data_IF_249005735775
#
_entry.id   IF_249005735775
#
_cell.length_a   1.000
_cell.length_b   1.000
_cell.length_c   1.000
_cell.angle_alpha   90.00
_cell.angle_beta   90.00
_cell.angle_gamma   90.00
#
_symmetry.space_group_name_H-M   'P 1'
#
loop_
_entity.id
_entity.type
_entity.pdbx_description
1 polymer ?
#
# COMPACT_ATOMS: atom_id res chain seq x y z
N UNK A 1 25.82 -6.69 -0.73
CA UNK A 1 24.93 -7.97 -1.37
C UNK A 1 24.93 -8.20 -2.77
N UNK A 2 25.17 -9.56 -3.33
CA UNK A 2 24.58 -9.92 -4.37
C UNK A 2 23.48 -9.66 -4.32
N UNK A 3 22.86 -8.69 -4.94
CA UNK A 3 21.23 -8.80 -4.89
C UNK A 3 20.06 -9.81 -4.81
N UNK A 4 20.65 -10.58 -6.04
CA UNK A 4 19.63 -12.07 -6.00
C UNK A 4 19.66 -12.54 -4.70
N UNK A 5 20.56 -12.63 -3.38
CA UNK A 5 19.89 -12.92 -1.97
C UNK A 5 18.94 -12.18 -1.31
N UNK A 6 18.56 -10.62 -1.52
CA UNK A 6 18.28 -9.60 -1.19
C UNK A 6 16.38 -10.25 -2.19
N UNK A 7 16.81 -10.70 -3.25
CA UNK A 7 15.43 -11.16 -4.21
C UNK A 7 14.58 -12.36 -3.50
N UNK A 8 15.36 -12.93 -3.03
CA UNK A 8 15.24 -14.59 -2.56
C UNK A 8 14.85 -14.33 -1.02
N UNK A 9 15.23 -12.99 -0.75
CA UNK A 9 14.94 -12.71 0.96
C UNK A 9 13.61 -12.07 1.19
N UNK A 10 12.90 -11.31 0.07
CA UNK A 10 12.04 -10.88 -0.33
C UNK A 10 11.05 -12.12 -0.54
N UNK A 11 11.43 -12.84 -1.68
CA UNK A 11 10.25 -14.03 -2.07
C UNK A 11 9.85 -14.58 -0.90
N UNK A 12 10.93 -15.41 0.01
CA UNK A 12 10.39 -15.94 1.39
C UNK A 12 9.71 -15.11 2.44
N UNK A 13 10.28 -14.07 2.44
CA UNK A 13 9.22 -12.94 3.50
C UNK A 13 7.71 -13.21 2.79
N UNK A 14 7.52 -12.82 1.27
CA UNK A 14 6.25 -12.93 0.35
C UNK A 14 5.48 -14.26 0.77
N UNK A 15 6.07 -15.33 0.72
CA UNK A 15 5.66 -16.77 0.94
C UNK A 15 4.74 -16.61 2.39
N UNK A 16 5.93 -16.52 3.21
CA UNK A 16 5.51 -16.47 4.71
C UNK A 16 4.12 -16.07 5.43
N UNK A 17 4.83 -14.11 5.20
CA UNK A 17 3.59 -13.35 5.73
C UNK A 17 2.59 -12.47 4.83
N UNK A 18 2.73 -12.39 3.13
CA UNK A 18 1.78 -12.28 2.71
C UNK A 18 2.73 -10.68 2.27
N UNK A 19 3.98 -10.31 3.00
CA UNK A 19 4.46 -8.89 2.23
C UNK A 19 5.84 -9.36 2.17
N UNK A 20 6.84 -8.65 1.06
CA UNK A 20 8.10 -8.53 0.73
C UNK A 20 9.03 -7.47 1.61
N UNK A 21 8.93 -7.58 2.77
CA UNK A 21 9.49 -7.22 3.76
C UNK A 21 8.78 -7.43 5.32
N UNK A 22 9.73 -7.36 6.36
CA UNK A 22 9.99 -7.56 7.66
C UNK A 22 8.42 -6.19 7.98
N UNK A 23 7.85 -6.44 8.41
CA UNK A 23 6.22 -5.67 9.22
C UNK A 23 5.60 -6.59 10.39
N UNK A 24 5.79 -5.77 11.51
CA UNK A 24 4.62 -6.22 12.80
C UNK A 24 3.31 -6.75 11.76
N UNK A 25 2.63 -7.61 13.14
CA UNK A 25 1.38 -8.18 12.71
C UNK A 25 0.42 -6.46 12.97
N UNK A 26 -0.57 -6.46 11.67
CA UNK A 26 -1.20 -5.76 11.94
C UNK A 26 -1.57 -4.45 11.31
N UNK A 27 0.10 -3.94 11.01
CA UNK A 27 0.56 -2.77 10.83
C UNK A 27 -0.42 -2.08 9.41
N UNK A 28 -0.61 -2.63 8.77
CA UNK A 28 -1.42 -2.50 7.36
C UNK A 28 -2.87 -2.09 7.77
N UNK A 29 -3.45 -2.32 8.71
CA UNK A 29 -4.99 -2.10 8.65
C UNK A 29 -4.82 -0.70 10.22
N UNK A 30 -3.43 -0.43 10.82
CA UNK A 30 -3.67 0.53 11.92
C UNK A 30 -3.99 2.21 11.58
N UNK A 31 -4.06 2.32 9.93
CA UNK A 31 -4.43 3.42 9.34
C UNK A 31 -6.28 3.04 9.46
N UNK A 32 -6.75 2.42 9.49
CA UNK A 32 -8.27 2.49 9.62
C UNK A 32 -8.73 2.26 11.41
N UNK A 33 -8.36 2.09 12.18
CA UNK A 33 -8.65 2.35 13.51
C UNK A 33 -8.97 3.34 13.83
N UNK A 34 -10.63 3.42 14.59
CA UNK A 34 -11.57 4.82 14.53
C UNK A 34 -12.30 5.25 13.63
N UNK A 35 -12.59 4.62 12.45
CA UNK A 35 -13.27 5.20 11.33
C UNK A 35 -14.38 4.11 11.03
N UNK A 36 -14.47 3.24 11.86
CA UNK A 36 -16.13 2.43 11.80
C UNK A 36 -15.88 1.93 10.52
N UNK A 37 -14.88 1.45 9.92
CA UNK A 37 -15.08 0.55 8.38
C UNK A 37 -15.41 -0.70 8.89
N UNK A 38 -15.79 -1.01 7.80
CA UNK A 38 -16.58 -2.90 7.71
C UNK A 38 -17.18 -3.16 6.61
N UNK A 39 -18.16 -4.42 6.77
CA UNK A 39 -18.98 -4.88 6.11
C UNK A 39 -20.35 -3.50 5.94
N UNK A 40 -20.75 -3.25 5.16
CA UNK A 40 -22.14 -2.63 4.69
C UNK A 40 -22.83 -3.68 3.95
N UNK A 41 -22.59 -4.15 2.92
CA UNK A 41 -23.09 -5.11 2.10
C UNK A 41 -22.71 -4.57 0.63
N UNK A 42 -21.76 -3.78 0.57
CA UNK A 42 -21.52 -3.05 -1.24
C UNK A 42 -20.76 -4.10 -1.55
N UNK A 43 -20.69 -4.38 -3.20
CA UNK A 43 -20.07 -4.98 -3.89
C UNK A 43 -18.89 -4.75 -4.19
N UNK A 44 -18.32 -3.78 -3.47
CA UNK A 44 -17.06 -2.96 -3.84
C UNK A 44 -16.32 -3.15 -2.50
N UNK A 45 -14.69 -3.46 -2.76
CA UNK A 45 -14.27 -3.70 -1.52
C UNK A 45 -13.21 -2.60 -1.90
N UNK A 46 -12.81 -1.37 -0.56
CA UNK A 46 -11.62 -0.29 -0.60
C UNK A 46 -9.94 -1.49 -0.70
N UNK A 47 -9.31 -1.67 -1.48
CA UNK A 47 -8.15 -2.55 -1.91
C UNK A 47 -6.80 -1.49 -1.44
N UNK A 48 -6.19 -1.41 -0.48
CA UNK A 48 -4.80 -0.83 -0.12
C UNK A 48 -3.49 -0.86 -1.37
N UNK A 49 -3.65 -2.50 -1.71
CA UNK A 49 -2.78 -3.36 -1.90
C UNK A 49 -1.30 -2.98 -0.81
N UNK A 50 -1.71 -2.97 0.54
CA UNK A 50 -0.39 -2.40 1.21
C UNK A 50 0.70 -1.52 0.96
N UNK A 51 0.22 -0.81 -0.43
CA UNK A 51 1.84 -0.21 -0.57
C UNK A 51 1.90 1.23 0.15
N UNK A 52 1.25 1.95 0.10
CA UNK A 52 1.42 3.07 1.25
C UNK A 52 1.94 2.73 2.64
N UNK A 53 1.06 1.61 3.15
CA UNK A 53 2.07 1.21 4.70
C UNK A 53 3.02 0.48 4.75
N UNK A 54 3.61 -0.28 3.66
CA UNK A 54 5.12 -1.05 3.60
C UNK A 54 5.72 0.29 3.26
N UNK A 55 5.75 1.54 2.78
CA UNK A 55 6.81 2.21 2.31
C UNK A 55 7.82 2.78 3.71
N UNK A 56 6.88 2.99 4.92
CA UNK A 56 8.35 2.99 6.40
C UNK A 56 9.07 2.05 6.62
N UNK A 57 8.68 0.95 6.58
CA UNK A 57 8.76 -0.61 6.39
C UNK A 57 9.96 -1.13 5.35
N UNK A 58 9.76 -0.43 4.01
CA UNK A 58 10.81 -0.61 3.32
C UNK A 58 12.04 0.08 3.65
N UNK A 59 11.76 1.38 3.29
CA UNK A 59 12.92 2.20 4.29
C UNK A 59 13.96 1.75 5.56
N UNK A 60 13.08 1.41 6.25
CA UNK A 60 13.32 0.57 7.63
C UNK A 60 14.34 -0.69 7.51
N UNK A 61 13.97 -1.56 6.44
CA UNK A 61 14.57 -2.21 6.17
C UNK A 61 15.92 -2.04 4.79
N UNK A 62 15.81 -1.45 4.79
CA UNK A 62 16.83 -0.61 3.24
C UNK A 62 17.75 -0.41 4.51
N UNK A 63 17.65 0.11 5.47
CA UNK A 63 18.53 0.89 6.36
C UNK A 63 19.58 -0.15 7.62
N UNK A 64 18.56 -1.25 7.60
CA UNK A 64 19.30 -2.54 8.33
C UNK A 64 19.95 -3.47 7.70
N UNK A 65 19.50 -3.32 5.96
CA UNK A 65 20.67 -3.96 5.04
C UNK A 65 21.95 -3.29 5.00
N UNK A 66 21.93 -1.50 5.13
CA UNK A 66 23.14 -1.16 5.03
C UNK A 66 24.04 -1.29 5.92
N UNK A 67 23.22 -1.07 7.29
CA UNK A 67 23.84 -1.46 8.97
C UNK A 67 24.64 -2.95 8.60
N UNK A 68 24.19 -4.05 8.14
CA UNK A 68 24.66 -5.14 7.99
C UNK A 68 25.87 -5.32 6.89
N UNK A 69 25.76 -4.31 5.76
CA UNK A 69 26.87 -4.37 4.38
C UNK A 69 27.90 -3.44 5.24
N UNK A 70 28.01 -2.43 6.23
CA UNK A 70 28.74 -1.90 6.74
C UNK A 70 29.40 -2.49 7.69
N UNK A 71 29.04 -3.83 8.40
CA UNK A 71 29.40 -4.92 9.64
C UNK A 71 30.02 -5.60 8.54
N UNK A 72 30.09 -6.08 7.82
CA UNK A 72 31.30 -7.27 6.69
C UNK A 72 30.55 -8.27 6.69
N UNK A 73 31.25 -9.51 6.96
CA UNK A 73 31.27 -10.88 7.42
C UNK A 73 30.08 -11.23 8.18
N UNK A 74 30.55 -10.34 9.71
CA UNK A 74 30.22 -10.87 10.63
C UNK A 74 28.84 -10.63 10.80
N UNK A 75 27.95 -9.10 10.08
CA UNK A 75 26.85 -8.90 9.98
C UNK A 75 26.27 -9.51 9.49
N UNK A 76 26.38 -10.16 8.25
CA UNK A 76 25.85 -11.27 7.32
C UNK A 76 26.11 -12.99 8.42
N UNK A 77 26.83 -13.19 8.70
CA UNK A 77 26.68 -14.16 9.26
C UNK A 77 25.82 -14.14 10.78
N UNK A 78 25.52 -13.22 11.79
CA UNK A 78 24.56 -12.73 12.53
C UNK A 78 22.83 -12.84 11.42
N UNK A 79 22.75 -12.10 10.86
CA UNK A 79 21.83 -12.35 10.07
C UNK A 79 21.47 -13.76 9.85
N UNK A 80 22.32 -14.49 9.18
CA UNK A 80 21.57 -16.20 8.84
C UNK A 80 21.27 -16.65 9.78
N UNK A 81 22.56 -16.40 11.16
CA UNK A 81 22.05 -17.26 12.32
C UNK A 81 20.64 -17.03 13.10
N UNK A 82 20.37 -15.73 12.83
CA UNK A 82 19.11 -15.17 13.08
C UNK A 82 18.01 -15.93 12.12
N UNK A 83 18.02 -16.28 10.90
CA UNK A 83 17.29 -16.49 9.98
C UNK A 83 16.93 -18.41 10.44
N UNK A 84 18.21 -18.87 10.61
CA UNK A 84 18.31 -20.27 10.78
C UNK A 84 17.26 -20.75 12.18
N UNK A 85 17.88 -20.06 13.16
CA UNK A 85 17.09 -20.21 14.60
C UNK A 85 15.89 -19.31 14.61
N UNK A 86 15.12 -18.83 13.87
CA UNK A 86 13.98 -18.61 13.81
C UNK A 86 13.05 -19.47 13.26
N UNK A 87 12.63 -20.49 14.15
CA UNK A 87 11.39 -20.94 14.51
C UNK A 87 10.28 -20.15 15.09
N UNK A 88 10.19 -18.81 14.74
CA UNK A 88 9.61 -17.73 15.52
C UNK A 88 10.48 -16.38 15.91
N UNK A 89 11.50 -16.20 15.62
CA UNK A 89 11.90 -14.76 15.45
C UNK A 89 11.28 -14.02 14.88
N UNK A 90 10.65 -12.62 15.38
CA UNK A 90 10.02 -11.63 14.38
C UNK A 90 10.98 -10.61 14.10
N UNK A 91 11.39 -10.73 12.85
CA UNK A 91 11.92 -9.68 11.89
C UNK A 91 11.94 -8.47 12.10
N UNK A 92 10.57 -8.23 12.07
CA UNK A 92 10.09 -7.02 12.62
C UNK A 92 10.44 -5.96 13.47
N UNK A 93 11.23 -6.35 14.29
CA UNK A 93 11.48 -6.15 15.67
C UNK A 93 12.69 -5.41 15.34
N UNK A 94 13.60 -5.64 13.94
CA UNK A 94 15.14 -4.93 13.52
C UNK A 94 14.88 -4.32 12.84
N UNK A 95 13.40 -4.14 11.97
CA UNK A 95 13.03 -2.86 11.65
C UNK A 95 12.64 -1.35 11.88
N UNK A 96 13.52 -0.57 11.85
CA UNK A 96 12.70 0.86 12.85
C UNK A 96 12.69 1.97 11.73
N UNK A 97 10.68 1.80 11.15
CA UNK A 97 10.37 2.78 10.73
C UNK A 97 10.82 4.01 11.12
N UNK A 98 10.37 4.73 9.78
CA UNK A 98 10.32 6.75 10.84
C UNK A 98 9.08 7.03 11.13
N UNK A 99 8.89 7.26 12.00
CA UNK A 99 7.36 7.61 12.85
C UNK A 99 6.74 9.13 11.73
N UNK A 100 7.24 9.54 11.22
CA UNK A 100 6.85 10.41 10.57
C UNK A 100 5.85 9.95 9.11
N UNK A 101 7.03 8.81 8.52
CA UNK A 101 6.62 8.60 7.48
C UNK A 101 5.16 7.34 7.55
N UNK A 102 5.07 6.63 8.72
CA UNK A 102 4.04 6.03 9.19
C UNK A 102 2.88 7.04 9.48
N UNK A 103 3.02 8.05 10.08
CA UNK A 103 2.41 8.68 10.31
C UNK A 103 1.54 9.53 8.87
N UNK A 104 2.49 9.97 7.79
CA UNK A 104 1.99 10.49 6.87
C UNK A 104 1.27 9.44 5.77
N UNK A 105 1.63 7.33 5.66
CA UNK A 105 1.19 6.85 5.48
C UNK A 105 -0.81 6.78 5.54
N UNK A 106 -0.19 6.67 6.95
CA UNK A 106 -1.97 6.08 7.81
C UNK A 106 -2.96 8.04 7.30
N UNK A 107 -2.29 8.87 7.35
CA UNK A 107 -3.21 10.30 7.06
C UNK A 107 -3.71 9.83 5.56
N UNK A 108 -2.64 9.64 4.36
CA UNK A 108 -2.98 9.36 3.14
C UNK A 108 -4.40 8.42 3.10
N UNK A 109 -4.27 7.29 3.62
CA UNK A 109 -4.83 6.51 3.54
C UNK A 109 -6.41 6.91 4.14
N UNK A 110 -6.61 7.24 4.87
CA UNK A 110 -7.65 7.71 6.38
C UNK A 110 -8.34 9.22 5.42
N UNK A 111 -7.47 10.01 4.70
CA UNK A 111 -7.58 10.92 3.77
C UNK A 111 -8.99 10.41 2.61
N UNK A 112 -7.94 9.44 1.71
CA UNK A 112 -8.73 8.66 0.46
C UNK A 112 -9.83 7.96 1.19
N UNK A 113 -10.54 7.75 2.17
CA UNK A 113 -11.69 6.82 2.51
C UNK A 113 -12.58 7.92 3.01
N UNK A 114 -12.29 9.05 3.66
CA UNK A 114 -12.86 10.30 3.71
C UNK A 114 -13.62 10.85 2.22
N UNK A 115 -12.83 11.03 1.70
CA UNK A 115 -12.91 11.43 0.31
C UNK A 115 -13.91 10.50 -0.58
N UNK A 116 -14.11 9.40 -0.52
CA UNK A 116 -14.91 8.21 -0.88
C UNK A 116 -16.41 8.42 -0.25
N UNK A 117 -16.41 8.64 1.11
CA UNK A 117 -17.47 8.20 1.97
C UNK A 117 -17.54 9.60 1.72
N UNK A 118 -17.27 11.18 1.62
CA UNK A 118 -17.66 12.79 1.17
C UNK A 118 -18.22 12.53 -0.09
N UNK A 119 -17.87 11.67 -1.09
CA UNK A 119 -18.55 11.45 -2.66
C UNK A 119 -19.89 10.80 -2.86
N UNK A 120 -20.21 10.09 -1.27
CA UNK A 120 -21.48 9.29 -1.42
C UNK A 120 -20.99 7.57 -1.67
N UNK A 121 -19.81 7.41 -1.75
CA UNK A 121 -19.28 5.74 -2.51
C UNK A 121 -19.34 5.20 -1.40
N UNK A 122 -20.27 3.78 -1.82
CA UNK A 122 -20.38 2.40 -0.78
C UNK A 122 -19.09 1.72 -0.96
N UNK A 123 -18.44 1.25 -0.14
CA UNK A 123 -17.78 -0.14 -0.61
C UNK A 123 -17.51 -0.30 1.02
N UNK A 124 -17.09 -1.99 1.24
CA UNK A 124 -16.54 -1.99 2.38
C UNK A 124 -14.89 -2.25 2.80
N UNK A 125 -14.67 -2.44 4.13
CA UNK A 125 -13.09 -2.51 4.10
C UNK A 125 -13.21 -3.77 5.25
N UNK A 126 -12.44 -4.86 4.43
CA UNK A 126 -12.06 -5.95 5.33
C UNK A 126 -10.58 -5.99 5.40
N UNK A 127 -9.67 -6.11 6.66
CA UNK A 127 -8.57 -6.09 6.65
C UNK A 127 -8.04 -7.40 6.50
N UNK A 128 -8.49 -8.19 6.54
CA UNK A 128 -7.41 -9.76 5.99
C UNK A 128 -7.49 -9.56 4.24
N UNK A 129 -8.51 -8.65 3.71
CA UNK A 129 -8.84 -8.80 2.41
C UNK A 129 -8.32 -7.44 1.81
N UNK A 130 -8.12 -6.49 2.53
CA UNK A 130 -8.24 -4.97 1.84
C UNK A 130 -6.71 -4.34 2.07
N UNK A 131 -6.35 -5.31 2.95
CA UNK A 131 -4.72 -4.93 3.13
C UNK A 131 -3.65 -6.04 2.99
N UNK A 132 -4.38 -6.75 1.81
CA UNK A 132 -3.20 -7.95 1.31
C UNK A 132 -2.68 -7.18 0.21
N UNK A 133 -1.26 -7.43 0.47
CA UNK A 133 -0.52 -6.73 -0.21
C UNK A 133 -0.79 -6.96 -2.27
N UNK A 134 -0.54 -6.16 -2.57
CA UNK A 134 -0.70 -6.56 -4.65
C UNK A 134 0.44 -6.80 -5.35
N UNK A 135 1.26 -7.62 -4.54
CA UNK A 135 2.49 -8.42 -5.29
C UNK A 135 3.75 -7.11 -6.26
N UNK A 136 3.27 -6.04 -6.46
CA UNK A 136 3.91 -5.22 -7.00
C UNK A 136 5.66 -5.28 -7.28
N UNK A 137 6.00 -4.96 -5.99
CA UNK A 137 7.52 -5.20 -5.86
C UNK A 137 7.85 -6.53 -6.78
N UNK A 138 7.26 -7.52 -6.49
CA UNK A 138 7.52 -8.94 -6.81
C UNK A 138 7.97 -8.69 -8.13
N UNK A 139 7.07 -8.28 -8.89
CA UNK A 139 6.76 -7.95 -10.60
C UNK A 139 7.99 -7.13 -10.74
N UNK A 140 8.17 -5.80 -10.23
CA UNK A 140 9.21 -4.80 -10.42
C UNK A 140 10.39 -5.37 -10.22
N UNK A 141 10.98 -6.94 -9.43
CA UNK A 141 11.82 -6.91 -9.39
C UNK A 141 12.31 -8.45 -10.34
N UNK A 142 11.50 -8.67 -11.13
CA UNK A 142 11.38 -9.76 -11.71
C UNK A 142 10.93 -11.17 -11.29
N UNK A 143 10.41 -10.83 -10.44
CA UNK A 143 10.49 -12.29 -8.89
C UNK A 143 8.99 -12.81 -10.13
N UNK A 144 8.81 -13.34 -10.89
CA UNK A 144 7.54 -13.45 -11.49
C UNK A 144 6.36 -14.48 -11.34
N UNK A 145 7.46 -15.90 -10.63
CA UNK A 145 6.98 -16.90 -10.13
C UNK A 145 6.11 -16.60 -8.92
N UNK A 146 7.35 -15.91 -7.85
CA UNK A 146 6.78 -15.62 -6.72
C UNK A 146 5.10 -14.60 -6.89
N UNK A 147 5.48 -13.35 -8.15
CA UNK A 147 4.53 -12.66 -8.38
C UNK A 147 2.99 -13.28 -8.58
N UNK A 148 3.40 -14.32 -9.27
CA UNK A 148 1.93 -15.78 -9.76
C UNK A 148 1.82 -16.27 -8.53
N UNK A 149 2.28 -16.95 -7.77
CA UNK A 149 1.48 -17.70 -6.44
C UNK A 149 1.05 -16.09 -5.63
N UNK A 150 1.32 -15.13 -5.49
CA UNK A 150 0.81 -13.84 -4.78
C UNK A 150 -0.47 -13.73 -5.46
N UNK A 151 -0.27 -13.16 -6.24
CA UNK A 151 -1.71 -12.95 -7.69
C UNK A 151 -2.61 -14.45 -7.22
N UNK A 152 -2.48 -15.02 -7.61
CA UNK A 152 -3.62 -15.89 -6.94
C UNK A 152 -3.89 -16.11 -5.82
N UNK A 153 -3.23 -16.17 -4.37
CA UNK A 153 -4.09 -16.04 -3.35
C UNK A 153 -4.67 -14.68 -3.42
N UNK A 154 -4.46 -13.55 -3.79
CA UNK A 154 -5.33 -12.45 -3.62
C UNK A 154 -6.45 -12.75 -4.00
N UNK A 155 -6.30 -12.83 -5.65
CA UNK A 155 -7.14 -12.73 -6.50
C UNK A 155 -8.53 -14.12 -5.84
N UNK A 156 -7.94 -14.89 -5.58
CA UNK A 156 -9.03 -16.40 -5.12
C UNK A 156 -9.69 -15.72 -3.60
N UNK A 157 -9.16 -14.80 -2.75
CA UNK A 157 -9.61 -14.66 -1.14
C UNK A 157 -10.63 -13.51 -1.92
N UNK A 158 -10.23 -12.49 -2.92
CA UNK A 158 -11.48 -11.76 -2.78
C UNK A 158 -12.14 -12.36 -4.04
N UNK A 159 -12.44 -13.06 -4.81
CA UNK A 159 -13.26 -13.38 -5.23
C UNK A 159 -14.15 -14.98 -4.73
N UNK A 160 -13.89 -15.33 -3.65
CA UNK A 160 -14.21 -16.31 -2.55
C UNK A 160 -15.14 -15.47 -1.26
N UNK A 161 -14.55 -14.25 -1.66
CA UNK A 161 -15.24 -13.23 -0.50
C UNK A 161 -16.85 -12.32 -0.86
N UNK A 162 -16.96 -12.90 -2.50
CA UNK A 162 -18.20 -12.34 -3.24
C UNK A 162 -18.01 -10.57 -4.09
N UNK A 163 -16.67 -10.41 -3.64
CA UNK A 163 -16.71 -8.76 -4.08
C UNK A 163 -16.41 -9.03 -5.61
N UNK A 164 -17.23 -8.06 -6.11
CA UNK A 164 -17.04 -7.68 -7.67
C UNK A 164 -16.45 -7.07 -8.25
N UNK A 165 -15.33 -5.81 -7.52
CA UNK A 165 -15.04 -4.80 -8.01
C UNK A 165 -14.37 -4.02 -6.59
N UNK A 166 -12.64 -4.18 -6.65
CA UNK A 166 -11.80 -3.14 -6.20
C UNK A 166 -11.94 -1.82 -6.00
N UNK A 167 -12.06 -0.87 -4.90
CA UNK A 167 -11.64 0.33 -5.18
C UNK A 167 -9.67 0.60 -5.07
N UNK A 168 -9.06 0.88 -5.60
CA UNK A 168 -7.44 0.88 -5.64
C UNK A 168 -7.15 2.45 -4.90
N UNK A 169 -6.17 2.43 -4.00
CA UNK A 169 -5.38 4.12 -3.79
C UNK A 169 -4.42 3.99 -4.69
N UNK A 170 -4.08 3.30 -5.23
CA UNK A 170 -2.78 4.13 -6.21
C UNK A 170 -2.81 3.80 -7.67
N UNK A 171 -2.31 4.18 -8.28
CA UNK A 171 -2.09 3.93 -9.63
C UNK A 171 -1.00 2.13 -10.15
N UNK A 172 -0.28 2.30 -8.85
CA UNK A 172 0.71 1.17 -9.31
C UNK A 172 0.09 0.02 -8.84
N UNK A 173 -1.01 0.07 -7.73
CA UNK A 173 -1.64 -0.79 -7.18
C UNK A 173 -2.70 -1.47 -8.28
N UNK A 174 -3.42 -0.21 -9.04
CA UNK A 174 -3.99 -0.13 -10.21
C UNK A 174 -3.69 -1.68 -11.13
N UNK A 175 -2.48 -1.00 -12.04
CA UNK A 175 -1.50 -1.92 -12.76
C UNK A 175 -1.66 -3.07 -12.35
N UNK A 176 -0.84 -3.00 -11.12
CA UNK A 176 -0.71 -4.68 -10.25
C UNK A 176 -1.91 -5.66 -10.83
N UNK A 177 -2.62 -5.24 -9.94
CA UNK A 177 -3.69 -5.99 -9.68
C UNK A 177 -4.96 -6.75 -10.97
N UNK A 178 -4.58 -5.04 -11.84
CA UNK A 178 -5.62 -5.48 -13.50
C UNK A 178 -4.45 -6.39 -14.43
N UNK A 179 -3.41 -5.49 -14.86
CA UNK A 179 -2.54 -5.88 -16.21
C UNK A 179 -1.72 -6.76 -15.70
N UNK A 180 -1.25 -6.56 -14.74
CA UNK A 180 -0.03 -7.66 -13.97
C UNK A 180 -0.73 -9.06 -13.62
N UNK A 181 -1.82 -8.95 -12.76
CA UNK A 181 -2.39 -10.30 -12.57
C UNK A 181 -3.11 -10.89 -14.15
N UNK A 182 -3.83 -10.20 -14.76
CA UNK A 182 -4.32 -10.82 -16.41
C UNK A 182 -2.91 -11.54 -17.12
N UNK A 183 -1.87 -11.00 -16.87
CA UNK A 183 -0.45 -11.45 -17.31
C UNK A 183 0.13 -12.81 -16.90
N UNK A 184 -0.39 -12.73 -15.43
CA UNK A 184 0.55 -14.33 -14.55
C UNK A 184 -0.41 -15.49 -14.66
N UNK A 185 -1.83 -14.70 -14.72
CA UNK A 185 -2.81 -15.90 -14.63
C UNK A 185 -3.95 -16.08 -15.57
N UNK A 186 -3.67 -15.03 -16.66
CA UNK A 186 -4.85 -14.81 -17.89
C UNK A 186 -6.56 -14.37 -17.41
N UNK A 187 -6.57 -13.97 -16.14
CA UNK A 187 -7.21 -12.96 -15.50
C UNK A 187 -6.44 -11.92 -14.17
N UNK A 188 -7.37 -10.87 -14.32
CA UNK A 188 -7.02 -9.91 -12.98
C UNK A 188 -8.34 -8.97 -12.35
N UNK A 189 -8.03 -8.63 -11.59
CA UNK A 189 -9.36 -8.01 -10.71
C UNK A 189 -10.26 -6.82 -11.52
N UNK A 190 -11.02 -6.99 -11.61
CA UNK A 190 -11.57 -5.71 -11.44
C UNK A 190 -11.40 -4.38 -10.84
N UNK A 191 -11.12 -3.28 -11.02
CA UNK A 191 -10.65 -2.11 -10.58
C UNK A 191 -10.47 -1.08 -11.10
N UNK A 192 -10.60 0.35 -9.82
CA UNK A 192 -11.05 1.55 -10.39
C UNK A 192 -10.33 2.31 -9.30
N UNK A 193 -9.71 3.26 -9.99
CA UNK A 193 -9.19 4.04 -9.06
C UNK A 193 -9.77 5.13 -8.03
N UNK A 194 -9.07 5.53 -6.56
CA UNK A 194 -10.36 5.94 -6.07
C UNK A 194 -10.70 7.77 -6.38
N UNK A 195 -9.33 7.99 -7.17
CA UNK A 195 -9.78 9.25 -8.09
C UNK A 195 -10.42 9.01 -9.06
N UNK A 196 -10.96 8.26 -9.52
CA UNK A 196 -12.14 8.36 -10.74
C UNK A 196 -13.91 8.38 -9.85
N UNK A 197 -13.52 8.13 -8.74
CA UNK A 197 -15.00 8.06 -7.88
C UNK A 197 -15.19 9.23 -6.68
N UNK A 198 -13.96 10.23 -6.66
CA UNK A 198 -14.20 10.99 -5.68
C UNK A 198 -15.25 12.16 -6.69
N UNK A 199 -15.89 12.70 -5.95
CA UNK A 199 -16.75 14.26 -6.82
C UNK A 199 -15.61 15.15 -6.12
N UNK A 200 -15.01 15.83 -6.99
CA UNK A 200 -14.54 17.76 -6.46
C UNK A 200 -16.07 18.01 -6.37
N UNK A 201 -16.40 18.61 -5.19
CA UNK A 201 -17.69 19.44 -5.28
C UNK A 201 -16.85 20.80 -5.62
N UNK A 202 -16.18 21.01 -6.61
CA UNK A 202 -16.26 22.45 -7.33
C UNK A 202 -17.25 23.73 -6.83
N UNK A 203 -17.93 23.37 -6.69
CA UNK A 203 -19.44 24.34 -6.89
C UNK A 203 -19.59 24.83 -5.06
N UNK A 204 -18.83 24.57 -4.21
CA UNK A 204 -18.71 25.13 -2.46
C UNK A 204 -17.59 26.58 -2.53
N UNK A 205 -16.78 26.79 -3.53
CA UNK A 205 -15.63 27.55 -3.50
C UNK A 205 -15.83 29.13 -4.30
N UNK A 206 -16.85 29.12 -4.98
CA UNK A 206 -16.88 30.15 -6.24
C UNK A 206 -17.81 31.21 -5.83
N UNK A 207 -18.57 30.74 -4.19
CA UNK A 207 -19.23 32.24 -3.62
C UNK A 207 -19.14 32.36 -2.67
N UNK A 208 -18.34 33.66 -2.78
CA UNK A 208 -17.89 34.19 -1.57
C UNK A 208 -16.19 34.26 -0.89
N UNK A 209 -15.62 34.83 -1.46
CA UNK A 209 -14.63 35.68 -1.39
C UNK A 209 -13.58 35.72 -2.87
N UNK A 210 -13.65 36.90 -3.64
CA UNK A 210 -12.54 37.15 -4.45
C UNK A 210 -10.78 37.68 -3.89
N UNK A 211 -10.04 37.12 -4.01
CA UNK A 211 -8.68 36.78 -3.66
C UNK A 211 -8.10 38.32 -3.39
N UNK A 212 -8.16 38.59 -2.93
CA UNK A 212 -7.31 39.96 -2.59
C UNK A 212 -6.46 41.01 -3.34
N UNK A 213 -5.71 40.00 -3.94
CA UNK A 213 -4.35 39.72 -4.69
C UNK A 213 -4.63 40.23 -6.17
N UNK A 214 -5.89 40.57 -6.41
CA UNK A 214 -6.42 41.05 -8.09
C UNK A 214 -7.40 42.25 -8.00
N UNK A 215 -7.29 43.11 -6.64
CA UNK A 215 -7.92 44.82 -6.72
C UNK A 215 -6.36 45.55 -6.72
N UNK A 216 -5.47 45.07 -6.54
CA UNK A 216 -4.17 46.19 -7.01
C UNK A 216 -3.67 46.12 -8.30
N UNK A 217 -4.61 46.07 -9.35
CA UNK A 217 -4.18 46.50 -10.96
C UNK A 217 -4.97 47.15 -11.29
N UNK A 218 -6.33 47.20 -10.84
CA UNK A 218 -7.23 48.16 -11.87
C UNK A 218 -7.32 49.81 -10.70
N UNK A 219 -7.04 50.00 -9.74
CA UNK A 219 -7.23 51.17 -8.96
C UNK A 219 -5.42 52.05 -9.30
N UNK A 220 -4.54 51.17 -10.06
CA UNK A 220 -3.38 52.04 -10.64
C UNK A 220 -3.90 52.48 -12.21
N UNK A 221 -4.89 52.66 -12.56
CA UNK A 221 -4.96 52.98 -13.89
C UNK A 221 -5.74 54.03 -13.97
N UNK A 222 -6.14 55.14 -13.12
CA UNK A 222 -6.49 57.09 -13.06
C UNK A 222 -5.82 57.60 -12.57
N UNK A 223 -4.96 57.68 -12.35
CA UNK A 223 -4.43 59.54 -12.62
C UNK A 223 -2.76 59.64 -13.16
#
# INVERSE_FOLDING_TARGET
>A
MRFRELLKFMEELDERTGYPVPAPKGFASEWSRGLGLGRSGSRRLLFTGALYQLVPYIEGTVDLLRAIEGSGAAGWAALRVARVLSTGFDLSSLVRPDPELLGWSNRVLRSIAGLLRASGVEFDYVPELSDMYSGVLLRDYGLMEAFRRHAERVVNAIASAGYEEVIVVDPHTLDAVTNGYREALGRGLRAVSYLELVRADLEGRSQGSRPRLLRLREEAGHC
#
